data_IF_199478458433
#
_entry.id   IF_199478458433
#
_cell.length_a   1.000
_cell.length_b   1.000
_cell.length_c   1.000
_cell.angle_alpha   90.00
_cell.angle_beta   90.00
_cell.angle_gamma   90.00
#
_symmetry.space_group_name_H-M   'P 1'
#
loop_
_entity.id
_entity.type
_entity.pdbx_description
1 polymer ?
#
# COMPACT_ATOMS: atom_id res chain seq x y z
N UNK A 1 -5.31 -13.98 -9.07
CA UNK A 1 -4.46 -12.81 -8.30
C UNK A 1 -4.68 -11.60 -7.59
N UNK A 2 -5.88 -11.04 -8.05
CA UNK A 2 -6.61 -9.60 -7.16
C UNK A 2 -7.47 -10.47 -5.90
N UNK A 3 -8.14 -11.67 -6.37
CA UNK A 3 -8.48 -12.42 -4.80
C UNK A 3 -7.67 -12.74 -3.86
N UNK A 4 -6.45 -13.63 -4.35
CA UNK A 4 -5.28 -14.24 -3.68
C UNK A 4 -4.08 -12.77 -2.77
N UNK A 5 -4.68 -11.89 -3.71
CA UNK A 5 -3.72 -10.34 -2.75
C UNK A 5 -4.67 -9.73 -2.02
N UNK A 6 -6.27 -9.26 -1.90
CA UNK A 6 -7.28 -9.37 -1.43
C UNK A 6 -7.16 -9.92 -0.05
N UNK A 7 -6.95 -11.44 0.18
CA UNK A 7 -7.26 -12.68 0.96
C UNK A 7 -5.81 -12.20 1.88
N UNK A 8 -4.35 -12.34 1.29
CA UNK A 8 -3.87 -12.05 2.34
C UNK A 8 -3.32 -10.70 2.92
N UNK A 9 -4.17 -10.19 2.58
CA UNK A 9 -3.96 -8.16 3.09
C UNK A 9 -5.20 -8.28 4.16
N UNK A 10 -6.29 -9.30 4.34
CA UNK A 10 -7.48 -8.92 5.13
C UNK A 10 -6.68 -8.68 6.69
N UNK A 11 -5.82 -9.47 7.17
CA UNK A 11 -5.31 -9.18 8.43
C UNK A 11 -5.08 -7.88 8.95
N UNK A 12 -4.84 -7.11 7.91
CA UNK A 12 -4.29 -5.32 8.10
C UNK A 12 -5.82 -4.80 8.97
N UNK A 13 -5.11 -3.80 9.89
CA UNK A 13 -5.91 -2.96 10.28
C UNK A 13 -6.11 -1.78 9.09
N UNK A 14 -4.93 -1.17 7.85
CA UNK A 14 -5.18 -0.85 7.36
C UNK A 14 -4.01 -1.09 5.72
N UNK A 15 -4.54 -0.45 4.71
CA UNK A 15 -3.76 -1.04 3.57
C UNK A 15 -3.85 0.12 2.42
N UNK A 16 -2.73 0.45 2.27
CA UNK A 16 -2.42 1.39 1.18
C UNK A 16 -1.94 0.45 -0.25
N UNK A 17 -2.38 0.71 -1.07
CA UNK A 17 -1.84 -0.18 -2.57
C UNK A 17 -1.06 1.25 -3.57
N UNK A 18 0.04 1.19 -3.78
CA UNK A 18 0.46 2.21 -4.81
C UNK A 18 -0.03 1.88 -6.30
N UNK A 19 0.28 2.39 -7.14
CA UNK A 19 0.01 2.68 -8.70
C UNK A 19 1.03 1.14 -9.12
N UNK A 20 0.66 0.26 -9.76
CA UNK A 20 1.72 -0.59 -10.31
C UNK A 20 2.67 -0.48 -11.35
N UNK A 21 3.89 -0.57 -11.28
CA UNK A 21 4.60 0.01 -12.19
C UNK A 21 4.67 -1.30 -13.03
N UNK A 22 4.23 -1.59 -14.64
CA UNK A 22 4.69 -2.82 -15.65
C UNK A 22 4.74 -1.80 -16.64
N UNK A 23 5.95 -2.06 -17.35
CA UNK A 23 5.95 -1.90 -18.95
C UNK A 23 6.05 -3.06 -19.43
N UNK A 24 5.73 -4.18 -19.25
CA UNK A 24 5.84 -5.06 -20.22
C UNK A 24 4.91 -6.21 -20.10
N UNK A 25 3.32 -6.33 -19.03
CA UNK A 25 2.85 -7.28 -18.97
C UNK A 25 1.49 -7.27 -20.01
N UNK A 26 0.99 -8.03 -20.76
CA UNK A 26 0.19 -8.14 -21.37
C UNK A 26 -1.38 -7.87 -20.58
N UNK A 27 -2.57 -6.74 -20.79
CA UNK A 27 -3.24 -5.91 -20.27
C UNK A 27 -4.19 -6.85 -19.24
N UNK A 28 -4.67 -7.94 -19.50
CA UNK A 28 -5.40 -9.32 -19.05
C UNK A 28 -4.47 -9.81 -17.72
N UNK A 29 -3.07 -9.69 -17.88
CA UNK A 29 -2.34 -10.64 -16.51
C UNK A 29 -1.85 -8.85 -15.51
N UNK A 30 -2.92 -7.43 -15.77
CA UNK A 30 -2.49 -6.42 -14.96
C UNK A 30 -3.21 -6.36 -13.95
N UNK A 31 -2.52 -6.28 -12.92
CA UNK A 31 -3.67 -6.53 -11.37
C UNK A 31 -3.87 -4.92 -11.50
N UNK A 32 -5.24 -4.87 -11.06
CA UNK A 32 -6.16 -3.67 -10.88
C UNK A 32 -5.90 -2.85 -9.51
N UNK A 33 -5.28 -2.47 -8.83
CA UNK A 33 -5.06 -2.12 -7.39
C UNK A 33 -6.87 -1.46 -7.19
N UNK A 34 -7.70 -1.06 -7.64
CA UNK A 34 -8.85 -0.19 -7.25
C UNK A 34 -9.84 -1.56 -7.12
N UNK A 35 -9.87 -2.35 -7.63
CA UNK A 35 -10.74 -3.72 -7.34
C UNK A 35 -9.87 -4.24 -6.28
N UNK A 36 -8.46 -4.99 -5.87
CA UNK A 36 -8.43 -5.13 -4.33
C UNK A 36 -8.59 -4.04 -3.41
N UNK A 37 -8.35 -2.97 -3.55
CA UNK A 37 -9.35 -1.38 -2.62
C UNK A 37 -10.65 -1.65 -2.42
N UNK A 38 -11.08 -1.74 -2.92
CA UNK A 38 -12.76 -1.95 -3.36
C UNK A 38 -13.32 -3.63 -2.29
N UNK A 39 -12.52 -4.39 -3.04
CA UNK A 39 -12.77 -5.49 -2.13
C UNK A 39 -12.60 -5.60 -0.69
N UNK A 40 -11.67 -5.28 -0.42
CA UNK A 40 -10.67 -4.60 0.87
C UNK A 40 -11.81 -3.79 1.94
N UNK A 41 -12.35 -3.01 1.15
CA UNK A 41 -13.47 -1.98 2.03
C UNK A 41 -14.93 -3.02 1.85
N UNK A 42 -14.78 -3.36 1.32
CA UNK A 42 -16.16 -4.24 0.93
C UNK A 42 -16.05 -5.30 2.25
N UNK A 43 -15.21 -5.96 2.69
CA UNK A 43 -14.99 -7.19 3.81
C UNK A 43 -14.26 -6.36 5.54
N UNK A 44 -14.27 -4.82 5.30
CA UNK A 44 -14.48 -4.01 6.83
C UNK A 44 -13.03 -3.32 6.91
N UNK A 45 -11.86 -3.98 5.74
CA UNK A 45 -10.63 -3.18 5.99
C UNK A 45 -10.82 -2.28 5.50
N UNK A 46 -9.58 -0.92 6.10
CA UNK A 46 -9.43 0.37 5.72
C UNK A 46 -8.44 0.31 4.35
N UNK A 47 -8.94 0.46 3.42
CA UNK A 47 -7.92 0.55 2.12
C UNK A 47 -8.09 1.71 1.20
N UNK A 48 -6.87 2.35 0.58
CA UNK A 48 -6.84 3.34 -0.33
C UNK A 48 -6.20 2.58 -1.45
N UNK A 49 -6.27 3.72 -2.53
CA UNK A 49 -5.19 3.78 -3.37
C UNK A 49 -4.08 5.14 -3.90
N UNK A 50 -3.29 4.88 -3.15
CA UNK A 50 -2.33 5.89 -3.67
C UNK A 50 -1.40 6.19 -5.00
N UNK A 51 -1.56 7.16 -5.73
CA UNK A 51 -0.40 6.93 -6.90
C UNK A 51 1.13 7.40 -6.77
N UNK A 52 1.43 8.11 -5.61
CA UNK A 52 2.63 8.83 -5.00
C UNK A 52 3.33 8.35 -3.97
N UNK A 53 4.34 8.05 -4.19
CA UNK A 53 5.39 7.90 -2.53
C UNK A 53 5.11 8.59 -1.97
N UNK A 54 4.91 9.92 -2.40
CA UNK A 54 5.30 11.30 -0.96
C UNK A 54 3.86 11.22 -0.69
N UNK A 55 2.87 11.04 -1.14
CA UNK A 55 1.17 10.72 -0.43
C UNK A 55 1.00 9.37 0.38
N UNK A 56 1.38 8.56 0.11
CA UNK A 56 1.72 7.47 0.68
C UNK A 56 2.47 7.54 2.36
N UNK A 57 3.17 8.13 2.45
CA UNK A 57 4.64 8.55 3.03
C UNK A 57 3.43 9.64 4.11
N UNK A 58 3.25 10.80 3.52
CA UNK A 58 2.76 11.65 4.12
C UNK A 58 0.84 11.50 4.88
N UNK A 59 0.49 10.56 4.21
CA UNK A 59 -0.89 9.89 5.31
C UNK A 59 -0.47 8.56 5.92
N UNK A 60 0.80 8.04 6.09
CA UNK A 60 1.17 6.94 6.94
C UNK A 60 2.31 7.99 8.49
N UNK A 61 2.46 8.51 7.87
CA UNK A 61 3.27 9.48 9.06
C UNK A 61 2.19 10.17 9.96
N UNK A 62 1.25 11.03 9.54
CA UNK A 62 -0.15 11.83 9.96
C UNK A 62 -0.78 10.34 11.00
N UNK A 63 -0.68 9.06 10.32
CA UNK A 63 -2.32 8.45 10.80
C UNK A 63 -1.36 7.21 11.76
N UNK A 64 0.20 7.15 11.80
CA UNK A 64 0.61 6.07 12.95
C UNK A 64 0.63 6.81 13.91
N UNK A 65 0.70 5.69 14.94
CA UNK A 65 0.82 6.06 16.50
C UNK A 65 2.05 5.06 17.46
N UNK A 66 2.39 5.75 18.15
CA UNK A 66 3.22 4.25 19.00
C UNK A 66 2.40 3.46 19.15
N UNK A 67 3.38 2.15 18.65
CA UNK A 67 2.87 0.83 18.68
C UNK A 67 2.40 -0.02 17.60
N UNK A 68 1.74 0.94 16.77
CA UNK A 68 1.57 0.63 15.16
C UNK A 68 2.90 0.18 14.03
N UNK A 69 2.29 -1.25 13.90
CA UNK A 69 3.51 -1.87 12.93
C UNK A 69 3.17 -1.44 11.74
N UNK A 70 4.45 -0.81 10.88
CA UNK A 70 4.11 -0.34 9.57
C UNK A 70 5.35 -1.33 8.53
N UNK A 71 4.80 -2.68 7.73
CA UNK A 71 4.92 -3.14 7.03
C UNK A 71 4.90 -2.19 5.30
N UNK A 72 6.26 -2.23 4.94
CA UNK A 72 6.54 -2.10 3.02
C UNK A 72 6.81 -3.23 2.58
N UNK A 73 5.88 -3.58 1.70
CA UNK A 73 5.93 -4.75 0.85
C UNK A 73 6.09 -4.51 -0.82
N UNK A 74 7.48 -4.59 -0.97
CA UNK A 74 8.08 -4.13 -2.80
C UNK A 74 9.07 -4.43 -3.15
N UNK A 75 9.19 -4.90 -4.37
CA UNK A 75 10.19 -5.73 -5.04
C UNK A 75 11.44 -4.64 -5.85
N UNK A 76 11.35 -3.84 -5.35
CA UNK A 76 12.05 -2.79 -6.00
C UNK A 76 12.32 -1.36 -5.12
N UNK A 77 13.14 -0.26 -5.79
CA UNK A 77 13.17 1.26 -4.63
C UNK A 77 12.24 1.80 -4.32
N UNK A 78 10.69 1.22 -4.88
CA UNK A 78 9.31 1.60 -4.38
C UNK A 78 9.66 3.35 -4.32
N UNK A 79 10.35 4.07 -4.97
CA UNK A 79 10.88 5.69 -4.87
C UNK A 79 11.63 6.01 -3.69
N UNK A 80 12.10 4.88 -2.89
CA UNK A 80 12.87 5.21 -1.44
C UNK A 80 11.73 5.15 -0.25
N UNK A 81 10.51 4.72 -0.63
CA UNK A 81 9.83 4.72 0.42
C UNK A 81 10.26 4.50 1.87
N UNK A 82 10.93 3.43 2.14
CA UNK A 82 11.49 2.76 3.33
C UNK A 82 12.47 3.91 3.93
N UNK A 83 13.74 4.63 3.12
CA UNK A 83 14.09 5.77 3.86
C UNK A 83 13.42 6.81 4.71
N UNK A 84 12.45 7.46 2.96
CA UNK A 84 11.21 8.26 3.49
C UNK A 84 10.52 8.43 4.75
N UNK A 85 10.07 6.97 4.97
CA UNK A 85 8.93 6.63 6.02
C UNK A 85 9.69 6.53 7.64
N UNK A 86 11.21 5.65 7.46
CA UNK A 86 11.72 5.84 8.90
C UNK A 86 12.26 7.26 9.24
N UNK A 87 12.86 8.06 8.00
CA UNK A 87 13.05 9.92 8.37
C UNK A 87 11.65 10.45 8.72
N UNK A 88 10.78 10.12 8.44
CA UNK A 88 9.45 11.27 8.93
C UNK A 88 8.84 10.62 10.12
N UNK A 89 9.08 9.32 10.48
CA UNK A 89 8.20 8.78 11.52
C UNK A 89 8.90 8.92 12.91
N UNK A 90 10.62 8.83 12.85
CA UNK A 90 11.77 9.21 13.46
C UNK A 90 11.53 10.91 13.89
N UNK A 91 10.68 11.61 13.83
CA UNK A 91 11.37 13.02 14.04
C UNK A 91 9.25 13.27 14.90
N UNK A 92 9.04 12.56 15.05
CA UNK A 92 7.58 12.32 16.10
C UNK A 92 7.75 11.66 17.01
#
# INVERSE_FOLDING_TARGET
MEADLTSALMNADEVVLPAVYRKTLPKVARLAPERVVAALIARGVRARHLQKVDEIVKVVTREAREGDQVIVMSNGSFGDIHTKLLTALSIT
#
